data_IF_666582115183
#
_entry.id   IF_666582115183
#
_cell.length_a   1.000
_cell.length_b   1.000
_cell.length_c   1.000
_cell.angle_alpha   90.00
_cell.angle_beta   90.00
_cell.angle_gamma   90.00
#
_symmetry.space_group_name_H-M   'P 1'
#
loop_
_entity.id
_entity.type
_entity.pdbx_description
1 polymer ?
#
# COMPACT_ATOMS: atom_id res chain seq x y z
N UNK A 1 2.03 14.98 16.68
CA UNK A 1 0.70 14.36 16.60
C UNK A 1 0.43 13.19 15.50
N UNK A 2 1.77 12.62 15.48
CA UNK A 2 1.66 11.32 14.57
C UNK A 2 0.50 10.08 14.68
N UNK A 3 -0.44 10.39 15.88
CA UNK A 3 -0.89 9.22 16.12
C UNK A 3 -2.05 8.96 15.15
N UNK A 4 -2.74 9.97 14.21
CA UNK A 4 -4.52 9.96 13.51
C UNK A 4 -3.95 10.07 12.33
N UNK A 5 -2.95 10.15 11.56
CA UNK A 5 -2.10 9.96 10.09
C UNK A 5 -2.27 8.80 9.83
N UNK A 6 -0.99 8.15 11.03
CA UNK A 6 -1.14 6.74 10.25
C UNK A 6 -1.84 5.69 10.52
N UNK A 7 -2.88 6.11 11.55
CA UNK A 7 -4.01 5.16 12.07
C UNK A 7 -5.35 4.97 10.49
N UNK A 8 -5.31 6.17 9.82
CA UNK A 8 -5.69 6.66 8.84
C UNK A 8 -5.84 6.07 7.44
N UNK A 9 -4.26 6.15 7.15
CA UNK A 9 -3.81 5.37 6.04
C UNK A 9 -3.64 3.87 6.38
N UNK A 10 -3.01 3.32 7.69
CA UNK A 10 -3.63 1.89 7.83
C UNK A 10 -4.66 1.50 7.42
N UNK A 11 -6.12 2.30 7.97
CA UNK A 11 -7.32 1.55 7.39
C UNK A 11 -7.56 1.72 6.12
N UNK A 12 -7.19 2.78 5.36
CA UNK A 12 -7.09 2.86 3.74
C UNK A 12 -6.58 1.55 3.26
N UNK A 13 -5.45 1.45 3.47
CA UNK A 13 -4.48 0.17 3.31
C UNK A 13 -5.03 -1.37 3.55
N UNK A 14 -5.67 -1.30 4.57
CA UNK A 14 -6.51 -2.68 5.16
C UNK A 14 -7.64 -3.09 4.24
N UNK A 15 -8.48 -1.79 3.69
CA UNK A 15 -9.42 -2.14 2.69
C UNK A 15 -9.06 -2.89 1.14
N UNK A 16 -7.79 -1.72 1.12
CA UNK A 16 -7.02 -2.29 -0.64
C UNK A 16 -6.46 -3.37 -0.46
N UNK A 17 -6.24 -4.10 0.58
CA UNK A 17 -5.44 -5.06 0.53
C UNK A 17 -5.72 -6.72 1.90
N UNK A 18 -5.11 -7.60 1.49
CA UNK A 18 -5.66 -8.41 2.44
C UNK A 18 -4.06 -9.35 3.42
N UNK A 19 -4.16 -9.59 4.94
CA UNK A 19 -2.85 -10.11 5.26
C UNK A 19 -2.28 -11.50 4.66
N UNK A 20 -0.92 -11.16 4.40
CA UNK A 20 -0.13 -12.48 4.25
C UNK A 20 0.45 -13.21 5.35
N UNK A 21 -0.27 -14.16 5.79
CA UNK A 21 -0.22 -14.77 7.02
C UNK A 21 1.42 -15.53 7.45
N UNK A 22 1.44 -15.10 8.45
CA UNK A 22 2.77 -15.18 9.25
C UNK A 22 3.67 -14.23 9.17
N UNK A 23 3.03 -13.12 8.56
CA UNK A 23 3.87 -11.49 8.07
C UNK A 23 3.50 -10.79 8.32
N UNK A 24 4.29 -9.58 8.29
CA UNK A 24 3.46 -8.44 9.25
C UNK A 24 3.27 -7.44 7.67
N UNK A 25 3.18 -7.95 6.43
CA UNK A 25 2.57 -7.87 5.37
C UNK A 25 1.49 -7.90 4.30
N UNK A 26 0.56 -7.03 3.54
CA UNK A 26 -0.74 -7.31 3.30
C UNK A 26 -0.35 -7.12 1.58
N UNK A 27 -0.55 -8.11 0.94
CA UNK A 27 -0.99 -7.78 -0.63
C UNK A 27 -2.11 -7.08 -1.57
N UNK A 28 -2.02 -6.57 -2.35
CA UNK A 28 -3.35 -5.80 -2.47
C UNK A 28 -4.05 -6.85 -3.56
N UNK A 29 -5.65 -6.56 -3.13
CA UNK A 29 -6.61 -7.93 -3.44
C UNK A 29 -6.41 -7.26 -4.99
N UNK A 30 -7.18 -9.05 -5.33
CA UNK A 30 -7.07 -8.87 -6.83
C UNK A 30 -8.02 -7.88 -7.05
N UNK A 31 -8.07 -7.63 -8.28
CA UNK A 31 -8.92 -6.81 -9.49
C UNK A 31 -8.75 -5.45 -8.08
N UNK A 32 -8.17 -5.13 -7.26
CA UNK A 32 -7.87 -3.57 -6.58
C UNK A 32 -6.50 -2.70 -7.04
N UNK A 33 -6.53 -1.85 -7.39
CA UNK A 33 -5.34 -1.17 -8.10
C UNK A 33 -5.06 0.28 -6.97
N UNK A 34 -4.10 0.41 -6.62
CA UNK A 34 -3.98 1.37 -5.60
C UNK A 34 -2.51 2.70 -6.26
N UNK A 35 -2.72 4.19 -6.33
CA UNK A 35 -2.08 4.87 -6.01
C UNK A 35 -1.63 5.52 -5.15
N UNK A 36 -0.36 6.11 -4.92
CA UNK A 36 0.02 6.89 -3.56
C UNK A 36 0.61 8.47 -4.61
N UNK A 37 0.07 9.28 -3.58
CA UNK A 37 0.11 10.64 -4.51
C UNK A 37 0.23 11.06 -5.70
N UNK A 38 -0.87 10.62 -6.49
CA UNK A 38 -0.75 10.68 -7.72
C UNK A 38 0.33 9.59 -8.32
N UNK A 39 1.07 8.75 -7.80
CA UNK A 39 2.54 8.49 -8.72
C UNK A 39 1.98 7.22 -9.10
N UNK A 40 3.22 6.15 -9.68
CA UNK A 40 2.70 4.75 -9.96
C UNK A 40 1.54 4.49 -9.12
N UNK A 41 0.69 3.44 -10.28
CA UNK A 41 0.08 2.42 -9.80
C UNK A 41 0.01 1.24 -9.71
N UNK A 42 -0.08 0.52 -8.56
CA UNK A 42 -0.28 -0.21 -8.32
C UNK A 42 -1.06 -1.83 -8.22
N UNK A 43 -0.90 -2.92 -8.47
CA UNK A 43 -1.38 -4.00 -8.59
C UNK A 43 -0.45 -5.35 -8.54
N UNK A 44 -1.35 -5.76 -7.63
CA UNK A 44 -0.67 -6.93 -7.12
C UNK A 44 0.28 -7.02 -5.70
N UNK A 45 0.72 -5.89 -5.85
CA UNK A 45 2.39 -5.58 -4.84
C UNK A 45 1.80 -5.47 -3.32
N UNK A 46 2.65 -5.72 -2.71
CA UNK A 46 2.70 -6.15 -1.31
C UNK A 46 3.35 -4.63 -0.59
N UNK A 47 2.40 -4.94 0.34
CA UNK A 47 2.72 -3.77 1.08
C UNK A 47 2.81 -3.95 2.66
N UNK A 48 4.22 -3.15 3.10
CA UNK A 48 4.70 -2.91 4.40
C UNK A 48 3.94 -1.66 5.54
N UNK A 49 3.77 -1.93 6.08
CA UNK A 49 3.02 -0.40 7.11
C UNK A 49 3.89 -0.63 8.28
N UNK A 50 4.42 0.98 8.22
CA UNK A 50 5.29 0.77 9.60
C UNK A 50 4.78 2.50 9.91
N UNK A 51 5.21 2.75 11.27
CA UNK A 51 5.74 3.87 11.84
C UNK A 51 6.17 4.96 10.76
N UNK A 52 7.28 4.76 10.70
CA UNK A 52 7.73 5.58 9.48
C UNK A 52 7.89 5.43 8.11
N UNK A 53 7.31 4.59 7.82
CA UNK A 53 7.32 4.44 6.11
C UNK A 53 6.17 3.86 5.88
N UNK A 54 6.01 3.92 4.29
CA UNK A 54 4.89 2.80 3.94
C UNK A 54 6.30 1.96 2.63
N UNK A 55 6.06 0.82 2.22
CA UNK A 55 6.71 0.02 1.51
C UNK A 55 5.99 -0.58 0.74
N UNK A 56 6.03 -0.48 -0.82
CA UNK A 56 5.55 -0.85 -1.60
C UNK A 56 6.07 -1.96 -2.31
N UNK A 57 6.68 -3.30 -2.28
CA UNK A 57 6.84 -3.93 -3.03
C UNK A 57 6.36 -4.88 -4.38
N UNK A 58 6.82 -4.84 -5.24
CA UNK A 58 6.43 -5.18 -6.68
C UNK A 58 7.37 -6.36 -7.22
N UNK A 59 7.05 -7.37 -7.74
CA UNK A 59 7.78 -8.22 -9.02
C UNK A 59 7.69 -7.83 -10.38
N UNK A 60 8.98 -7.81 -11.26
CA UNK A 60 9.13 -7.65 -12.32
C UNK A 60 9.79 -8.71 -12.79
N UNK A 61 9.45 -9.72 -13.24
CA UNK A 61 10.48 -10.72 -13.95
C UNK A 61 11.10 -11.58 -13.03
N UNK A 62 10.85 -11.87 -11.73
CA UNK A 62 11.77 -12.07 -10.77
C UNK A 62 12.85 -11.03 -10.00
N UNK A 63 12.50 -9.79 -10.51
CA UNK A 63 13.32 -8.59 -9.88
C UNK A 63 12.33 -7.70 -8.32
N UNK A 64 12.81 -8.22 -7.53
CA UNK A 64 11.78 -7.56 -6.54
C UNK A 64 12.04 -5.85 -6.43
N UNK A 65 10.99 -4.86 -6.87
CA UNK A 65 11.42 -3.84 -6.92
C UNK A 65 10.56 -3.19 -5.47
N UNK A 66 11.15 -2.39 -4.74
CA UNK A 66 11.23 -1.93 -3.50
C UNK A 66 10.53 -0.43 -3.34
N UNK A 67 9.57 0.62 -3.48
CA UNK A 67 9.04 1.53 -3.51
C UNK A 67 9.23 2.23 -1.98
N UNK A 68 9.61 2.94 -1.82
CA UNK A 68 9.48 3.78 -0.20
C UNK A 68 8.71 5.21 -0.34
N UNK A 69 8.13 5.25 1.01
CA UNK A 69 7.05 6.47 0.92
C UNK A 69 7.12 6.97 2.60
N UNK A 70 7.68 7.68 3.03
CA UNK A 70 7.80 8.46 4.23
C UNK A 70 6.19 8.42 4.26
N UNK A 71 5.50 8.16 5.74
CA UNK A 71 4.39 8.17 6.01
C UNK A 71 3.87 9.43 6.18
N UNK A 72 4.78 10.39 6.79
CA UNK A 72 4.08 11.69 6.66
C UNK A 72 4.11 12.59 5.73
N UNK A 73 4.78 12.34 4.54
CA UNK A 73 4.92 12.69 3.16
C UNK A 73 3.35 12.32 2.16
N UNK A 74 3.05 11.14 3.28
CA UNK A 74 1.90 10.75 1.71
C UNK A 74 0.70 12.00 1.91
N UNK A 75 0.49 12.29 1.19
CA UNK A 75 -1.12 13.35 1.01
C UNK A 75 -2.01 12.51 0.35
N UNK A 76 -2.00 11.56 -0.40
CA UNK A 76 -3.13 11.08 -0.68
C UNK A 76 -2.94 9.35 -1.30
N UNK A 77 -3.82 8.63 -0.82
CA UNK A 77 -4.10 7.34 -1.53
C UNK A 77 -5.55 7.58 -2.25
N UNK A 78 -5.19 6.39 -3.50
CA UNK A 78 -6.27 6.46 -4.46
C UNK A 78 -6.53 4.89 -4.62
N UNK A 79 -7.69 4.45 -4.74
CA UNK A 79 -8.04 2.72 -5.09
C UNK A 79 -8.88 2.84 -6.18
N UNK A 80 -8.77 2.01 -7.23
CA UNK A 80 -9.38 1.78 -8.22
C UNK A 80 -9.92 0.28 -8.25
N UNK A 81 -11.30 0.15 -8.30
CA UNK A 81 -11.77 -1.46 -8.66
C UNK A 81 -12.90 -1.14 -9.40
N UNK A 82 -13.12 -2.33 -10.04
CA UNK A 82 -14.13 -2.41 -10.93
C UNK A 82 -16.10 -1.69 -10.27
N UNK A 83 -16.50 -0.98 -11.17
CA UNK A 83 -17.72 -1.11 -10.17
C UNK A 83 -18.85 -2.26 -10.37
N UNK A 84 -19.37 -2.61 -9.98
CA UNK A 84 -20.27 -3.65 -9.49
C UNK A 84 -21.45 -2.77 -10.59
#
# INVERSE_FOLDING_TARGET
MAGNTLQTWEKVLEYASVPLHGTMSRKIRKGVKLQINEGKIYEEAVLFISDLFLRVTEDDGGVSINTYYDIDSIASIRTYSNKE
#
